data_IF_718548471158
#
_entry.id   IF_718548471158
#
_cell.length_a   1.000
_cell.length_b   1.000
_cell.length_c   1.000
_cell.angle_alpha   90.00
_cell.angle_beta   90.00
_cell.angle_gamma   90.00
#
_symmetry.space_group_name_H-M   'P 1'
#
loop_
_entity.id
_entity.type
_entity.pdbx_description
1 polymer ?
#
# COMPACT_ATOMS: atom_id res chain seq x y z
N UNK A 1 -14.48 -19.58 -5.22
CA UNK A 1 -13.78 -18.56 -3.48
C UNK A 1 -13.12 -17.51 -4.76
N UNK A 2 -13.53 -16.81 -4.22
CA UNK A 2 -12.63 -15.03 -4.55
C UNK A 2 -11.33 -15.65 -4.04
N UNK A 3 -10.29 -15.17 -5.09
CA UNK A 3 -8.58 -15.68 -5.01
C UNK A 3 -7.79 -14.39 -4.16
N UNK A 4 -7.12 -14.77 -3.13
CA UNK A 4 -6.77 -13.38 -2.70
C UNK A 4 -4.92 -13.70 -2.91
N UNK A 5 -4.39 -12.20 -2.91
CA UNK A 5 -2.59 -11.73 -2.50
C UNK A 5 -2.34 -12.27 -1.37
N UNK A 6 -2.14 -13.44 -0.95
CA UNK A 6 -1.22 -13.38 0.50
C UNK A 6 -0.39 -12.26 0.32
N UNK A 7 0.29 -11.87 1.95
CA UNK A 7 1.38 -11.25 2.06
C UNK A 7 3.01 -11.87 1.41
N UNK A 8 3.26 -11.21 0.61
CA UNK A 8 4.85 -11.88 0.02
C UNK A 8 5.99 -11.58 1.04
N UNK A 9 6.06 -10.39 2.31
CA UNK A 9 6.86 -10.62 2.95
C UNK A 9 6.98 -10.14 4.07
N UNK A 10 5.30 -10.48 5.07
CA UNK A 10 5.18 -10.11 6.38
C UNK A 10 6.29 -11.14 7.21
N UNK A 11 6.74 -10.90 8.13
CA UNK A 11 7.58 -11.52 8.93
C UNK A 11 9.19 -11.07 8.34
N UNK A 12 9.40 -10.47 7.26
CA UNK A 12 10.27 -9.69 6.95
C UNK A 12 10.76 -8.76 6.76
N UNK A 13 9.72 -7.82 5.86
CA UNK A 13 9.81 -6.47 5.88
C UNK A 13 8.86 -5.57 7.18
N UNK A 14 8.18 -6.03 7.71
CA UNK A 14 7.09 -5.65 8.93
C UNK A 14 6.80 -7.21 9.99
N UNK A 15 6.53 -6.76 10.75
CA UNK A 15 5.91 -7.90 11.77
C UNK A 15 4.42 -8.84 11.15
N UNK A 16 4.98 -9.68 11.46
CA UNK A 16 3.41 -10.82 11.12
C UNK A 16 2.31 -11.21 12.31
N UNK A 17 2.96 -10.92 13.24
CA UNK A 17 2.13 -10.31 14.57
C UNK A 17 1.41 -9.09 14.24
N UNK A 18 -0.44 -9.17 14.55
CA UNK A 18 -0.71 -7.90 14.16
C UNK A 18 -0.69 -6.64 15.10
N UNK A 19 -0.89 -7.16 16.37
CA UNK A 19 -0.17 -6.05 17.24
C UNK A 19 0.26 -5.55 16.80
N UNK A 20 1.81 -6.21 16.89
CA UNK A 20 3.08 -5.85 16.29
C UNK A 20 3.24 -4.91 15.46
N UNK A 21 2.05 -5.04 14.65
CA UNK A 21 2.02 -4.62 13.41
C UNK A 21 1.61 -2.96 13.32
N UNK A 22 0.39 -3.49 14.16
CA UNK A 22 -0.43 -2.18 14.53
C UNK A 22 0.52 -1.16 15.29
N UNK A 23 0.88 -1.58 16.06
CA UNK A 23 2.18 -0.28 17.19
C UNK A 23 3.01 0.21 16.76
N UNK A 24 3.24 -0.80 15.90
CA UNK A 24 4.76 -0.29 14.87
C UNK A 24 3.93 0.78 13.86
N UNK A 25 3.18 0.87 12.85
CA UNK A 25 2.62 1.51 12.00
C UNK A 25 1.88 3.05 12.52
N UNK A 26 1.00 2.71 13.95
CA UNK A 26 0.41 3.71 14.89
C UNK A 26 1.59 4.59 15.25
N UNK A 27 2.77 4.10 15.61
CA UNK A 27 4.25 5.11 16.06
C UNK A 27 4.96 5.67 15.22
N UNK A 28 4.93 5.04 13.85
CA UNK A 28 5.34 5.99 12.67
C UNK A 28 4.37 7.02 12.15
N UNK A 29 3.11 7.39 12.04
CA UNK A 29 2.22 8.23 12.02
C UNK A 29 2.55 8.96 12.78
N UNK A 30 2.41 8.93 14.15
CA UNK A 30 2.38 9.92 15.30
C UNK A 30 3.80 10.30 15.24
N UNK A 31 4.59 10.25 15.10
CA UNK A 31 6.27 10.78 15.09
C UNK A 31 6.43 11.39 13.82
N UNK A 32 5.62 11.15 12.39
CA UNK A 32 5.29 11.73 11.59
C UNK A 32 5.24 13.19 11.54
N UNK A 33 6.39 13.89 10.92
CA UNK A 33 6.32 15.67 11.55
C UNK A 33 5.22 16.34 10.48
N UNK A 34 3.85 17.33 11.79
CA UNK A 34 2.96 17.91 11.23
C UNK A 34 3.48 18.63 10.23
N UNK A 35 2.56 18.66 9.08
CA UNK A 35 2.92 20.00 7.90
C UNK A 35 2.14 21.42 8.16
N UNK A 36 3.02 22.41 8.16
CA UNK A 36 2.37 23.70 9.06
C UNK A 36 1.61 24.31 8.02
N UNK A 37 1.38 23.41 6.27
CA UNK A 37 0.38 23.31 5.56
C UNK A 37 -0.89 22.45 5.84
N UNK A 38 -2.28 23.15 6.90
CA UNK A 38 -2.96 22.81 6.86
C UNK A 38 -3.93 21.25 5.57
N UNK A 39 -3.37 21.44 4.66
CA UNK A 39 -4.40 20.75 2.98
C UNK A 39 -3.19 19.92 3.49
N UNK A 40 -4.27 18.74 3.41
CA UNK A 40 -3.68 17.10 3.08
C UNK A 40 -3.37 17.38 1.33
N UNK A 41 -2.50 17.15 0.65
CA UNK A 41 -1.83 16.61 -0.29
C UNK A 41 -2.40 15.68 -1.23
N UNK A 42 -2.63 15.50 -2.42
CA UNK A 42 -3.58 14.85 -3.58
C UNK A 42 -2.95 13.28 -3.66
N UNK A 43 -0.96 13.60 -3.72
CA UNK A 43 -0.48 12.46 -3.58
C UNK A 43 0.91 12.28 -2.82
N UNK A 44 1.60 11.13 -2.23
CA UNK A 44 2.46 11.23 -1.29
C UNK A 44 3.41 9.68 -1.92
N UNK A 45 4.89 10.08 -1.19
CA UNK A 45 5.57 9.32 -2.38
C UNK A 45 6.38 9.06 -1.03
N UNK A 46 6.28 7.50 -0.34
CA UNK A 46 6.41 7.38 0.64
C UNK A 46 7.98 6.21 0.01
N UNK A 47 8.90 5.27 0.92
CA UNK A 47 9.83 4.28 0.52
C UNK A 47 9.02 3.10 1.27
N UNK A 48 9.33 2.22 0.09
CA UNK A 48 8.85 0.45 0.70
C UNK A 48 9.75 0.08 1.09
N UNK A 49 10.76 -0.04 1.12
CA UNK A 49 12.20 -0.89 2.47
C UNK A 49 11.29 -1.44 3.22
N UNK A 50 12.06 -2.78 4.10
CA UNK A 50 11.72 -2.83 5.56
C UNK A 50 11.28 -1.58 6.57
N UNK A 51 10.25 -1.80 7.71
CA UNK A 51 9.88 -0.88 8.47
C UNK A 51 10.98 -0.73 9.23
N UNK A 52 12.11 -1.25 9.67
CA UNK A 52 13.42 -0.70 10.62
C UNK A 52 13.71 -0.30 9.95
N UNK A 53 14.06 0.36 8.61
CA UNK A 53 15.01 1.24 7.83
C UNK A 53 13.74 2.00 7.43
N UNK A 54 12.73 2.34 6.69
CA UNK A 54 11.68 3.09 6.07
C UNK A 54 10.51 3.57 6.91
N UNK A 55 10.45 2.95 7.73
CA UNK A 55 9.08 2.96 7.97
C UNK A 55 8.85 4.22 8.94
N UNK A 56 9.76 5.25 9.46
CA UNK A 56 9.60 6.17 10.08
C UNK A 56 9.01 7.54 9.14
N UNK A 57 10.11 7.24 7.98
CA UNK A 57 9.79 8.35 6.34
C UNK A 57 8.58 8.07 5.71
N UNK A 58 7.94 6.70 5.49
CA UNK A 58 6.69 6.26 4.91
C UNK A 58 5.54 6.94 5.96
N UNK A 59 5.74 6.36 7.49
CA UNK A 59 4.85 7.00 7.91
C UNK A 59 4.60 8.98 8.30
N UNK A 60 5.87 9.78 7.75
CA UNK A 60 6.03 11.01 8.00
C UNK A 60 4.81 11.43 6.95
N UNK A 61 5.33 10.66 5.65
CA UNK A 61 4.05 10.92 4.15
C UNK A 61 2.91 10.35 4.57
N UNK A 62 2.29 9.71 4.93
CA UNK A 62 0.89 9.09 5.29
C UNK A 62 0.28 9.69 6.57
N UNK A 63 1.55 10.66 7.07
CA UNK A 63 0.75 11.54 8.64
C UNK A 63 0.16 13.08 7.81
N UNK A 64 0.82 13.33 6.38
CA UNK A 64 0.67 14.27 5.78
C UNK A 64 -0.74 14.24 4.90
N UNK A 65 -1.38 13.33 5.02
CA UNK A 65 -2.43 12.69 4.44
C UNK A 65 -4.04 12.67 5.71
N UNK A 66 -3.56 12.78 7.10
CA UNK A 66 -4.23 12.04 7.67
C UNK A 66 -5.67 13.09 7.90
N UNK A 67 -5.29 14.41 7.62
CA UNK A 67 -6.61 15.85 7.97
C UNK A 67 -7.76 15.22 6.80
N UNK A 68 -6.81 14.58 5.75
CA UNK A 68 -8.28 14.20 5.15
C UNK A 68 -8.56 12.89 4.85
N UNK A 69 -8.39 11.82 5.77
CA UNK A 69 -8.27 10.76 5.96
C UNK A 69 -9.91 10.16 5.69
N UNK A 70 -10.87 10.86 6.35
CA UNK A 70 -12.12 10.56 6.35
C UNK A 70 -13.39 11.09 5.24
N UNK A 71 -12.47 11.50 4.15
CA UNK A 71 -12.58 11.81 2.65
C UNK A 71 -12.41 11.31 1.62
N UNK A 72 -11.63 10.37 2.22
CA UNK A 72 -10.64 9.56 0.92
C UNK A 72 -11.05 8.26 0.99
N UNK A 73 -12.12 8.04 -0.25
CA UNK A 73 -12.75 6.60 -0.73
C UNK A 73 -11.90 5.96 -1.28
N UNK A 74 -11.04 6.23 -2.24
CA UNK A 74 -9.93 5.43 -2.96
C UNK A 74 -8.83 6.18 -3.03
N UNK A 75 -7.90 4.71 -2.62
CA UNK A 75 -6.11 5.23 -2.97
C UNK A 75 -5.99 4.36 -4.25
N UNK A 76 -5.44 5.20 -5.40
CA UNK A 76 -4.58 4.74 -6.37
C UNK A 76 -3.06 4.18 -6.01
N UNK A 77 -2.57 3.41 -5.98
CA UNK A 77 -1.31 2.74 -5.75
C UNK A 77 -0.20 2.13 -6.68
N UNK A 78 0.86 3.16 -6.68
CA UNK A 78 1.79 2.49 -8.10
C UNK A 78 2.90 2.86 -7.83
N UNK A 79 3.37 1.79 -7.94
CA UNK A 79 5.38 1.05 -7.46
C UNK A 79 6.05 0.86 -8.89
N UNK A 80 7.66 0.39 -8.29
CA UNK A 80 8.23 -0.61 -9.33
C UNK A 80 8.09 -1.75 -9.16
N UNK A 81 8.21 -2.63 -10.64
CA UNK A 81 8.37 -4.29 -10.47
C UNK A 81 10.02 -4.08 -10.13
N UNK A 82 10.23 -5.20 -8.95
CA UNK A 82 11.31 -5.65 -9.26
C UNK A 82 11.41 -7.33 -9.17
N UNK A 83 10.95 -7.82 -9.54
CA UNK A 83 10.68 -9.33 -9.91
C UNK A 83 10.45 -9.64 -11.08
N UNK A 84 9.22 -9.26 -12.08
CA UNK A 84 9.13 -9.44 -13.37
C UNK A 84 8.82 -8.28 -13.95
N UNK A 85 9.99 -8.42 -15.19
CA UNK A 85 10.20 -7.39 -16.33
C UNK A 85 8.46 -7.13 -16.71
N UNK A 86 8.08 -5.92 -16.65
CA UNK A 86 7.30 -5.34 -17.48
C UNK A 86 7.24 -4.37 -18.21
N UNK A 87 6.65 -4.69 -19.32
CA UNK A 87 6.62 -2.98 -19.81
C UNK A 87 4.77 -2.76 -19.84
N UNK A 88 4.84 -1.55 -19.41
CA UNK A 88 3.74 -0.63 -19.05
C UNK A 88 3.47 -0.88 -17.41
N UNK A 89 1.62 -1.01 -16.84
CA UNK A 89 1.64 -1.16 -15.99
C UNK A 89 1.05 -2.76 -15.90
N UNK A 90 1.16 -3.31 -14.58
CA UNK A 90 0.33 -4.43 -13.99
C UNK A 90 -0.36 -4.38 -12.75
N UNK A 91 -2.15 -5.09 -13.45
CA UNK A 91 -2.82 -5.12 -12.12
C UNK A 91 -2.70 -6.55 -11.49
N UNK A 92 -3.17 -6.73 -10.65
CA UNK A 92 -2.73 -7.91 -9.80
C UNK A 92 -3.77 -9.30 -9.88
N UNK A 93 -4.94 -8.90 -10.67
CA UNK A 93 -6.10 -9.91 -10.81
C UNK A 93 -6.79 -10.43 -9.56
N UNK A 94 -6.26 -10.19 -8.54
CA UNK A 94 -6.65 -10.77 -7.23
C UNK A 94 -7.49 -9.90 -6.87
N UNK A 95 -8.72 -10.25 -6.41
CA UNK A 95 -9.77 -8.97 -6.01
C UNK A 95 -9.77 -8.48 -4.77
N UNK A 96 -8.64 -9.11 -4.11
CA UNK A 96 -8.11 -8.41 -2.29
C UNK A 96 -6.48 -9.08 -3.15
N UNK A 97 -6.11 -7.92 -1.24
CA UNK A 97 -5.08 -8.37 -0.83
C UNK A 97 -4.85 -8.71 0.48
N UNK A 98 -4.03 -9.59 1.35
CA UNK A 98 -4.21 -9.54 2.63
C UNK A 98 -2.64 -9.28 3.57
N UNK A 99 -2.84 -8.71 4.21
CA UNK A 99 -1.70 -8.65 5.59
C UNK A 99 -1.92 -9.35 6.38
N UNK A 100 -1.19 -8.86 7.97
CA UNK A 100 -1.86 -9.24 9.15
C UNK A 100 -2.84 -8.51 9.80
N UNK A 101 -3.22 -7.23 9.33
CA UNK A 101 -4.27 -6.69 9.72
C UNK A 101 -5.11 -6.82 8.69
N UNK A 102 -5.63 -7.84 7.97
CA UNK A 102 -6.73 -8.23 7.78
C UNK A 102 -6.90 -7.65 5.50
N UNK A 103 -7.42 -8.13 5.08
CA UNK A 103 -7.99 -8.43 3.64
C UNK A 103 -8.48 -6.55 3.09
N UNK A 104 -8.16 -6.11 2.12
CA UNK A 104 -8.27 -4.85 1.39
C UNK A 104 -8.38 -5.17 -0.01
N UNK A 105 -9.98 -4.60 -0.26
CA UNK A 105 -10.11 -4.81 -1.64
C UNK A 105 -9.32 -4.24 -2.78
N UNK A 106 -9.16 -4.69 -3.71
CA UNK A 106 -8.94 -3.66 -5.03
C UNK A 106 -10.17 -3.16 -5.72
N UNK A 107 -9.90 -2.00 -5.80
CA UNK A 107 -11.32 -1.20 -6.05
C UNK A 107 -11.70 -1.72 -7.70
N UNK A 108 -13.09 -2.85 -7.77
CA UNK A 108 -13.28 -3.24 -9.08
C UNK A 108 -13.79 -2.23 -10.16
N UNK A 109 -14.44 -1.33 -9.86
CA UNK A 109 -14.41 0.50 -10.84
C UNK A 109 -13.29 0.52 -11.58
N UNK A 110 -11.80 0.86 -10.52
CA UNK A 110 -10.98 1.66 -10.63
C UNK A 110 -10.22 0.16 -11.50
N UNK A 111 -10.41 -1.21 -11.11
CA UNK A 111 -9.66 -1.78 -11.93
C UNK A 111 -10.18 -2.08 -13.26
N UNK A 112 -11.29 -1.76 -13.22
CA UNK A 112 -12.03 -2.29 -15.16
C UNK A 112 -11.58 -1.05 -15.36
N UNK A 113 -11.77 0.27 -14.74
CA UNK A 113 -11.09 1.83 -15.69
C UNK A 113 -9.21 1.37 -16.09
N UNK A 114 -8.85 0.54 -15.17
CA UNK A 114 -7.53 0.64 -15.60
C UNK A 114 -7.09 -0.01 -16.69
N UNK A 115 -7.87 -1.42 -16.89
CA UNK A 115 -7.18 -1.79 -17.98
C UNK A 115 -7.59 -1.87 -19.24
N UNK A 116 -8.54 -0.76 -19.23
CA UNK A 116 -8.27 -0.35 -20.81
C UNK A 116 -7.80 0.83 -20.99
N UNK A 117 -6.84 0.99 -20.07
CA UNK A 117 -5.59 1.41 -20.81
C UNK A 117 -5.11 0.38 -21.56
N UNK A 118 -3.94 1.11 -22.94
CA UNK A 118 -3.31 0.17 -23.55
C UNK A 118 -2.09 0.10 -22.58
N UNK A 119 -1.49 0.42 -21.84
CA UNK A 119 -0.44 0.54 -20.96
C UNK A 119 -0.70 -0.75 -19.72
N UNK A 120 -1.49 -1.38 -19.91
CA UNK A 120 -2.30 -1.65 -18.23
C UNK A 120 -2.57 -3.06 -18.66
N UNK A 121 -1.83 -4.59 -18.06
CA UNK A 121 -2.45 -5.91 -18.30
C UNK A 121 -2.55 -6.33 -17.40
N UNK A 122 -3.62 -7.02 -17.00
CA UNK A 122 -3.28 -8.39 -15.82
C UNK A 122 -2.19 -9.08 -15.80
N UNK A 123 -1.27 -9.05 -14.93
CA UNK A 123 0.08 -9.92 -14.89
C UNK A 123 0.00 -10.42 -13.29
N UNK A 124 -0.72 -11.44 -13.07
CA UNK A 124 -0.85 -11.77 -11.40
C UNK A 124 0.73 -12.22 -10.76
N UNK A 125 1.71 -12.51 -11.67
CA UNK A 125 3.07 -13.20 -11.32
C UNK A 125 4.18 -11.38 -10.64
N UNK A 126 3.39 -10.69 -12.03
CA UNK A 126 4.29 -9.38 -11.39
C UNK A 126 3.83 -8.97 -9.81
N UNK A 127 3.02 -9.43 -9.08
CA UNK A 127 2.58 -8.69 -7.88
C UNK A 127 2.61 -9.78 -6.89
N UNK A 128 3.09 -11.77 -7.19
CA UNK A 128 2.90 -12.11 -6.20
C UNK A 128 3.65 -12.19 -5.69
N UNK A 129 5.15 -12.22 -5.58
CA UNK A 129 6.38 -11.89 -4.88
C UNK A 129 6.84 -10.32 -4.66
N UNK A 130 5.96 -9.24 -5.40
CA UNK A 130 6.76 -7.95 -5.64
C UNK A 130 6.02 -7.42 -3.78
N UNK A 131 6.90 -6.55 -2.97
CA UNK A 131 6.63 -5.74 -2.05
C UNK A 131 6.66 -4.34 -1.97
N UNK A 132 6.37 -3.99 -3.11
CA UNK A 132 6.84 -2.11 -3.40
C UNK A 132 5.30 -1.50 -2.89
N UNK A 133 4.14 -1.78 -2.66
CA UNK A 133 2.64 -2.09 -2.73
C UNK A 133 2.36 -2.57 -1.31
N UNK A 134 2.36 -3.41 -1.10
CA UNK A 134 2.22 -4.10 -0.08
C UNK A 134 2.58 -4.02 1.16
N UNK A 135 4.05 -3.07 1.26
CA UNK A 135 4.52 -2.40 2.68
C UNK A 135 3.29 -1.20 2.83
N UNK A 136 2.87 -0.73 1.74
CA UNK A 136 2.01 0.44 2.01
C UNK A 136 0.69 0.21 2.52
N UNK A 137 0.47 -1.06 2.15
CA UNK A 137 -0.96 -1.51 2.60
C UNK A 137 -1.74 -1.52 4.43
N UNK A 138 -0.43 -1.75 5.16
CA UNK A 138 -0.64 -1.58 7.13
C UNK A 138 -0.96 -0.45 6.65
N UNK A 139 0.00 0.67 6.59
CA UNK A 139 -0.17 2.08 6.84
C UNK A 139 -1.64 2.93 6.29
N UNK A 140 -2.33 1.93 5.44
CA UNK A 140 -3.92 2.62 4.79
C UNK A 140 -4.91 2.32 5.79
N UNK A 141 -4.62 0.81 6.32
CA UNK A 141 -5.58 0.24 6.58
C UNK A 141 -5.13 0.69 8.31
N UNK A 142 -4.28 1.27 8.93
CA UNK A 142 -4.59 2.11 10.04
C UNK A 142 -4.86 3.55 10.46
N UNK A 143 -4.32 4.29 8.96
CA UNK A 143 -4.83 5.21 8.63
C UNK A 143 -6.25 6.09 8.31
N UNK A 144 -6.96 5.22 7.06
CA UNK A 144 -8.12 5.20 6.56
C UNK A 144 -9.40 4.04 7.42
#
# INVERSE_FOLDING_TARGET
MATVRPPAVAGTFYPDDPRELTAMVEGFLRDGAPREDRRAPKAIIAPHAGYIYSGSIAGSAFRAIAAAADTIERVVLVGPAHFVPIRGLALPGDPWFATPLGEVAVEPEGAQASIRLPQVRLIPEAHAREHSLEVEIPFLQVLL
#
